data_IF_326521828992
#
_entry.id   IF_326521828992
#
_cell.length_a   1.000
_cell.length_b   1.000
_cell.length_c   1.000
_cell.angle_alpha   90.00
_cell.angle_beta   90.00
_cell.angle_gamma   90.00
#
_symmetry.space_group_name_H-M   'P 1'
#
loop_
_entity.id
_entity.type
_entity.pdbx_description
1 polymer ?
#
# COMPACT_ATOMS: atom_id res chain seq x y z
N UNK A 1 23.06 -43.61 20.52
CA UNK A 1 22.49 -42.34 20.88
C UNK A 1 21.57 -41.83 19.72
N UNK A 2 20.13 -41.85 19.80
CA UNK A 2 19.15 -40.83 18.88
C UNK A 2 17.93 -39.93 19.56
N UNK A 3 18.22 -39.70 21.26
CA UNK A 3 17.53 -39.16 21.64
C UNK A 3 18.31 -37.09 21.50
N UNK A 4 18.90 -37.12 20.50
CA UNK A 4 20.06 -35.85 19.97
C UNK A 4 19.22 -35.46 18.86
N UNK A 5 18.82 -36.27 18.37
CA UNK A 5 18.55 -36.25 16.77
C UNK A 5 17.02 -35.72 16.54
N UNK A 6 16.29 -36.23 17.24
CA UNK A 6 14.83 -36.10 17.24
C UNK A 6 14.15 -34.64 18.17
N UNK A 7 15.19 -34.35 18.94
CA UNK A 7 15.15 -32.48 19.69
C UNK A 7 15.61 -32.00 18.65
N UNK A 8 16.62 -31.92 17.91
CA UNK A 8 16.85 -31.33 16.65
C UNK A 8 15.45 -30.96 15.48
N UNK A 9 14.99 -31.87 15.17
CA UNK A 9 14.20 -31.62 14.41
C UNK A 9 12.91 -31.10 14.84
N UNK A 10 12.46 -31.10 15.82
CA UNK A 10 11.42 -30.79 16.57
C UNK A 10 11.55 -29.62 16.69
N UNK A 11 12.99 -28.65 16.91
CA UNK A 11 13.17 -27.27 17.08
C UNK A 11 13.09 -26.40 16.03
N UNK A 12 13.71 -27.00 14.83
CA UNK A 12 13.51 -26.89 13.43
C UNK A 12 11.82 -26.97 13.41
N UNK A 13 11.08 -27.73 13.08
CA UNK A 13 9.51 -28.13 13.22
C UNK A 13 8.65 -26.72 13.77
N UNK A 14 8.77 -26.40 15.22
CA UNK A 14 8.29 -25.19 15.66
C UNK A 14 9.11 -24.14 15.49
N UNK A 15 10.12 -23.88 14.93
CA UNK A 15 10.06 -22.52 14.29
C UNK A 15 10.07 -22.37 13.29
N UNK A 16 9.05 -23.45 12.09
CA UNK A 16 9.23 -23.06 10.33
C UNK A 16 7.50 -23.17 10.87
N UNK A 17 6.74 -23.04 11.76
CA UNK A 17 5.62 -23.15 12.31
C UNK A 17 5.53 -21.92 12.78
N UNK A 18 6.01 -21.53 13.58
CA UNK A 18 5.84 -19.78 13.93
C UNK A 18 5.99 -18.79 12.77
N UNK A 19 7.19 -18.76 12.04
CA UNK A 19 6.82 -17.86 10.80
C UNK A 19 6.23 -18.05 9.73
N UNK A 20 5.42 -19.34 9.82
CA UNK A 20 4.10 -19.32 9.23
C UNK A 20 3.44 -18.68 9.18
N UNK A 21 2.92 -19.30 10.67
CA UNK A 21 1.99 -18.54 11.54
C UNK A 21 2.18 -16.95 11.72
N UNK A 22 3.04 -16.31 11.67
CA UNK A 22 3.11 -14.98 12.22
C UNK A 22 2.93 -14.40 10.89
N UNK A 23 3.26 -14.57 9.50
CA UNK A 23 3.50 -14.23 8.15
C UNK A 23 1.55 -14.44 8.06
N UNK A 24 1.19 -15.52 8.31
CA UNK A 24 -0.34 -15.24 8.19
C UNK A 24 -0.83 -14.37 8.85
N UNK A 25 -1.05 -14.66 9.70
CA UNK A 25 -1.44 -13.41 10.85
C UNK A 25 -1.36 -11.78 10.25
N UNK A 26 0.28 -10.98 9.73
CA UNK A 26 0.66 -10.53 9.24
C UNK A 26 -0.59 -10.32 8.17
N UNK A 27 -0.41 -11.19 7.41
CA UNK A 27 -1.35 -10.76 6.11
C UNK A 27 -2.68 -10.90 5.83
N UNK A 28 -3.43 -11.44 6.97
CA UNK A 28 -4.63 -11.29 7.32
C UNK A 28 -4.78 -10.34 7.82
N UNK A 29 -3.99 -9.59 8.68
CA UNK A 29 -4.43 -8.13 9.12
C UNK A 29 -4.32 -7.07 8.03
N UNK A 30 -3.26 -7.20 7.36
CA UNK A 30 -2.57 -6.17 6.37
C UNK A 30 -3.59 -6.08 5.09
N UNK A 31 -3.94 -6.94 4.70
CA UNK A 31 -5.02 -7.39 3.81
C UNK A 31 -6.55 -6.97 4.31
N UNK A 32 -6.72 -6.95 5.48
CA UNK A 32 -7.93 -6.56 6.28
C UNK A 32 -7.89 -4.84 6.59
N UNK A 33 -7.39 -4.47 6.47
CA UNK A 33 -6.69 -2.70 6.94
C UNK A 33 -6.74 -2.33 5.58
N UNK A 34 -6.01 -3.02 4.45
CA UNK A 34 -6.01 -2.61 3.35
C UNK A 34 -7.76 -2.44 2.19
N UNK A 35 -8.57 -3.08 2.87
CA UNK A 35 -9.53 -3.13 2.51
C UNK A 35 -10.58 -2.82 3.36
N UNK A 36 -10.75 -2.64 4.26
CA UNK A 36 -11.55 -1.57 5.01
C UNK A 36 -11.03 -0.29 5.13
N UNK A 37 -10.19 0.28 5.03
CA UNK A 37 -9.68 1.35 4.86
C UNK A 37 -10.38 2.27 3.57
N UNK A 38 -10.82 3.48 3.97
CA UNK A 38 -11.64 3.69 2.61
C UNK A 38 -10.41 4.49 1.56
N UNK A 39 -10.82 4.07 0.96
CA UNK A 39 -9.33 4.77 -0.58
C UNK A 39 -8.97 6.40 -0.24
N UNK A 40 -7.91 6.43 -0.48
CA UNK A 40 -6.96 7.50 -0.11
C UNK A 40 -7.51 8.30 1.14
N UNK A 41 -7.75 7.90 2.28
CA UNK A 41 -7.70 8.11 3.64
C UNK A 41 -5.97 8.02 4.24
N UNK A 42 -5.74 7.04 3.97
CA UNK A 42 -4.15 7.25 4.57
C UNK A 42 -3.25 8.06 4.53
N UNK A 43 -2.30 8.80 5.17
CA UNK A 43 -1.45 9.89 4.89
C UNK A 43 -0.65 9.67 3.84
N UNK A 44 -0.89 10.86 2.76
CA UNK A 44 -0.13 10.91 1.14
C UNK A 44 -0.97 9.73 0.01
N UNK A 45 -1.45 8.80 0.76
CA UNK A 45 -1.96 7.30 -0.21
C UNK A 45 -2.42 8.05 -1.78
N UNK A 46 -3.13 9.14 -1.68
CA UNK A 46 -3.78 9.98 -2.98
C UNK A 46 -2.15 10.59 -3.91
N UNK A 47 -1.68 11.31 -3.17
CA UNK A 47 -0.30 11.73 -4.11
C UNK A 47 0.68 10.77 -4.89
N UNK A 48 0.62 9.84 -3.93
CA UNK A 48 1.41 8.50 -4.29
C UNK A 48 0.77 7.61 -5.57
N UNK A 49 -1.12 7.38 -5.54
CA UNK A 49 -1.20 7.20 -6.62
C UNK A 49 -1.17 7.71 -7.44
N UNK A 50 -1.60 9.03 -7.56
CA UNK A 50 -0.80 10.61 -8.50
C UNK A 50 -0.35 9.89 -9.65
N UNK A 51 1.44 9.81 -8.62
CA UNK A 51 2.40 9.47 -9.20
C UNK A 51 2.28 8.36 -10.02
N UNK A 52 1.46 6.87 -9.63
CA UNK A 52 1.38 6.13 -10.21
C UNK A 52 0.39 6.16 -11.85
N UNK A 53 -0.49 6.89 -11.60
CA UNK A 53 -1.88 6.95 -12.57
C UNK A 53 -0.62 7.69 -13.96
N UNK A 54 -0.16 8.84 -13.45
CA UNK A 54 1.10 9.32 -14.34
C UNK A 54 1.63 8.53 -14.99
N UNK A 55 2.63 7.78 -14.35
CA UNK A 55 3.51 6.64 -14.98
C UNK A 55 2.45 6.12 -16.02
N UNK A 56 1.42 5.28 -15.60
CA UNK A 56 0.60 4.94 -16.62
C UNK A 56 0.11 5.79 -17.58
N UNK A 57 -0.29 6.71 -17.28
CA UNK A 57 -0.80 7.59 -18.25
C UNK A 57 0.06 8.59 -19.48
N UNK A 58 1.00 9.33 -18.77
CA UNK A 58 1.85 9.83 -19.55
C UNK A 58 3.16 8.98 -19.98
N UNK A 59 3.57 7.82 -19.44
CA UNK A 59 4.46 6.96 -18.74
C UNK A 59 5.62 8.17 -19.14
N UNK A 60 5.69 8.83 -18.54
CA UNK A 60 6.71 9.57 -18.00
C UNK A 60 7.00 10.16 -16.41
N UNK A 61 8.54 10.39 -16.12
CA UNK A 61 8.49 10.21 -15.16
C UNK A 61 7.86 12.02 -14.76
N UNK A 62 7.22 11.91 -13.37
CA UNK A 62 6.46 13.26 -12.68
C UNK A 62 8.23 14.36 -12.69
N UNK A 63 7.51 15.66 -13.08
CA UNK A 63 8.43 16.71 -12.74
C UNK A 63 8.00 17.45 -11.78
N UNK A 64 8.55 17.48 -11.12
CA UNK A 64 8.78 18.39 -9.58
C UNK A 64 9.78 19.69 -9.41
N UNK A 65 8.72 20.63 -9.43
CA UNK A 65 9.07 22.17 -9.83
C UNK A 65 8.20 22.97 -8.46
N UNK A 66 8.91 24.22 -7.87
CA UNK A 66 8.84 24.76 -6.73
C UNK A 66 7.03 25.15 -6.94
N UNK A 67 6.68 25.05 -6.00
CA UNK A 67 5.10 25.09 -6.43
C UNK A 67 4.18 24.27 -6.80
N UNK A 68 4.58 23.37 -7.69
CA UNK A 68 4.04 22.27 -8.61
C UNK A 68 2.55 21.78 -7.98
N UNK A 69 1.48 22.66 -8.69
CA UNK A 69 0.25 21.95 -8.95
C UNK A 69 -0.23 20.52 -9.31
N UNK A 70 0.46 19.79 -10.23
CA UNK A 70 0.32 18.42 -10.30
C UNK A 70 -0.40 17.35 -9.00
N UNK A 71 -1.31 16.52 -9.35
CA UNK A 71 -2.04 15.79 -8.18
C UNK A 71 -0.56 14.96 -7.21
N UNK A 72 0.79 14.91 -7.75
CA UNK A 72 1.37 14.22 -6.56
C UNK A 72 2.42 15.25 -6.05
N UNK A 73 1.73 16.29 -5.90
CA UNK A 73 2.52 17.59 -4.86
C UNK A 73 3.93 17.48 -4.94
N UNK A 74 4.11 17.21 -3.25
CA UNK A 74 5.22 16.95 -3.26
C UNK A 74 5.96 15.74 -3.38
N UNK A 75 5.35 14.45 -3.99
CA UNK A 75 5.67 13.01 -4.02
C UNK A 75 6.23 12.94 -5.47
N UNK A 76 6.13 14.22 -6.27
CA UNK A 76 7.18 13.89 -7.18
C UNK A 76 8.60 14.02 -7.36
N UNK A 77 9.16 14.31 -6.16
CA UNK A 77 10.78 14.25 -5.82
C UNK A 77 11.02 12.91 -5.40
N UNK A 78 9.85 12.24 -5.21
CA UNK A 78 10.23 10.79 -4.51
C UNK A 78 10.69 9.69 -5.52
N UNK A 79 11.47 8.87 -4.76
CA UNK A 79 12.38 7.48 -6.18
C UNK A 79 11.41 7.33 -6.56
N UNK A 80 11.59 6.79 -7.76
CA UNK A 80 10.46 5.94 -8.86
C UNK A 80 10.37 4.66 -8.90
N UNK A 81 11.32 3.81 -7.96
CA UNK A 81 11.22 2.55 -7.76
C UNK A 81 9.90 1.71 -7.35
N UNK A 82 9.24 2.27 -6.35
CA UNK A 82 8.42 1.99 -5.59
C UNK A 82 6.91 1.66 -6.97
N UNK A 83 6.64 3.12 -7.37
CA UNK A 83 5.69 3.42 -8.16
C UNK A 83 5.62 2.95 -9.48
N UNK A 84 7.27 2.53 -10.06
CA UNK A 84 7.18 2.06 -11.62
C UNK A 84 6.71 0.38 -11.39
N UNK A 85 7.47 0.02 -10.46
CA UNK A 85 6.47 -1.53 -10.35
C UNK A 85 5.29 -1.45 -10.39
N UNK A 86 4.59 -0.56 -9.11
CA UNK A 86 2.98 -0.42 -9.29
C UNK A 86 1.89 -0.15 -10.34
N UNK A 87 3.08 1.02 -11.33
CA UNK A 87 2.21 1.33 -12.52
C UNK A 87 2.09 0.01 -13.36
N UNK A 88 3.39 -1.10 -13.62
CA UNK A 88 3.49 -2.02 -13.83
C UNK A 88 2.00 -2.99 -13.90
N UNK A 89 1.81 -3.13 -12.61
CA UNK A 89 1.15 -3.80 -12.02
C UNK A 89 -0.28 -3.76 -12.69
N UNK A 90 -0.60 -2.24 -12.53
CA UNK A 90 -1.75 -1.36 -13.20
C UNK A 90 -2.31 -1.13 -14.29
N UNK A 91 -1.14 -1.15 -15.19
CA UNK A 91 -0.83 -0.61 -16.48
C UNK A 91 -1.97 -0.75 -17.45
N UNK A 92 -2.59 -2.41 -17.10
CA UNK A 92 -4.17 -2.63 -18.30
C UNK A 92 -5.17 -1.81 -17.64
N UNK A 93 -5.31 -1.49 -16.39
CA UNK A 93 -6.29 -1.32 -15.92
C UNK A 93 -6.90 0.88 -16.63
N UNK A 94 -8.52 1.08 -16.94
CA UNK A 94 -8.10 2.52 -16.97
C UNK A 94 -8.35 3.47 -16.02
N UNK A 95 -7.22 4.14 -15.75
CA UNK A 95 -7.24 5.17 -14.32
C UNK A 95 -7.90 6.45 -14.93
N UNK A 96 -9.07 6.13 -15.83
CA UNK A 96 -9.19 7.96 -16.28
C UNK A 96 -9.82 8.29 -15.11
N UNK A 97 -10.65 7.40 -14.58
CA UNK A 97 -11.44 8.06 -13.41
C UNK A 97 -11.06 8.83 -12.33
N UNK A 98 -9.34 8.56 -11.99
CA UNK A 98 -8.88 9.35 -11.54
C UNK A 98 -8.82 10.78 -10.73
N UNK A 99 -8.93 11.55 -11.95
CA UNK A 99 -8.99 12.85 -11.70
C UNK A 99 -10.25 13.19 -11.16
N UNK A 100 -11.01 12.74 -11.47
CA UNK A 100 -12.88 13.12 -10.48
C UNK A 100 -12.45 13.09 -9.30
N UNK A 101 -12.26 11.57 -8.86
CA UNK A 101 -11.99 11.08 -7.72
C UNK A 101 -11.29 12.28 -6.78
N UNK A 102 -9.92 12.03 -7.43
CA UNK A 102 -9.06 13.20 -6.74
C UNK A 102 -9.67 14.62 -6.14
N UNK A 103 -10.60 15.01 -6.80
CA UNK A 103 -11.82 15.95 -7.16
C UNK A 103 -12.90 16.40 -5.77
N UNK A 104 -12.79 15.01 -5.26
CA UNK A 104 -13.49 14.51 -4.63
C UNK A 104 -12.90 15.69 -2.87
N UNK A 105 -12.05 15.77 -3.14
CA UNK A 105 -11.26 16.12 -1.62
C UNK A 105 -12.40 17.18 -0.65
N UNK A 106 -12.22 16.95 0.66
CA UNK A 106 -13.08 17.70 0.97
C UNK A 106 -12.25 19.07 1.50
N UNK A 107 -13.08 20.61 0.89
CA UNK A 107 -12.69 21.55 1.48
C UNK A 107 -12.72 22.13 2.98
N UNK A 108 -12.81 21.05 3.64
CA UNK A 108 -12.93 21.64 4.94
C UNK A 108 -12.13 20.61 6.10
N UNK A 109 -11.69 19.38 5.39
CA UNK A 109 -10.86 18.35 6.20
C UNK A 109 -9.67 18.82 7.09
N UNK A 110 -9.83 18.86 8.14
CA UNK A 110 -9.18 18.52 9.37
C UNK A 110 -8.26 18.03 9.24
N UNK A 111 -7.35 18.62 8.08
CA UNK A 111 -5.67 17.49 8.16
C UNK A 111 -5.18 18.02 9.31
N UNK A 112 -3.99 17.11 10.27
CA UNK A 112 -3.27 17.17 10.97
C UNK A 112 -3.90 17.15 12.34
N UNK A 113 -5.36 17.76 12.18
CA UNK A 113 -6.22 18.03 13.37
C UNK A 113 -6.61 16.77 14.24
N UNK A 114 -5.66 15.95 15.32
CA UNK A 114 -6.35 14.62 15.72
C UNK A 114 -7.62 14.80 16.40
N UNK A 115 -8.10 16.15 17.31
CA UNK A 115 -8.84 16.20 17.89
C UNK A 115 -10.22 16.91 17.47
N UNK A 116 -10.17 16.74 15.98
CA UNK A 116 -10.99 16.96 15.29
C UNK A 116 -12.72 16.12 15.14
N UNK A 117 -13.80 17.06 15.92
CA UNK A 117 -15.10 16.47 16.38
C UNK A 117 -15.42 15.96 14.62
N UNK A 118 -15.43 16.80 13.19
CA UNK A 118 -15.96 16.72 12.46
C UNK A 118 -14.95 16.85 11.27
N UNK A 119 -15.67 16.70 10.16
CA UNK A 119 -14.57 16.99 8.94
C UNK A 119 -13.26 16.21 9.00
N UNK A 120 -13.09 14.84 9.52
CA UNK A 120 -11.70 13.70 9.66
C UNK A 120 -11.24 13.55 8.02
N UNK A 121 -12.41 13.34 7.29
CA UNK A 121 -11.96 12.29 6.15
C UNK A 121 -11.41 13.55 4.53
N UNK A 122 -10.59 12.73 4.50
CA UNK A 122 -9.73 13.64 3.61
C UNK A 122 -10.41 14.06 1.91
N UNK A 123 -11.20 13.31 1.81
CA UNK A 123 -12.43 12.78 0.58
C UNK A 123 -13.82 12.66 0.70
N UNK A 124 -14.54 13.40 0.26
CA UNK A 124 -16.28 12.42 0.12
C UNK A 124 -16.47 11.36 -0.66
N UNK A 125 -16.39 10.39 0.45
CA UNK A 125 -16.93 9.66 -0.38
C UNK A 125 -17.91 9.00 -0.98
N UNK A 126 -18.36 7.55 -2.08
CA UNK A 126 -19.14 7.48 -2.95
C UNK A 126 -19.15 6.40 -2.96
N UNK A 127 -20.57 5.90 -3.15
CA UNK A 127 -20.97 4.33 -3.78
C UNK A 127 -20.06 3.53 -4.46
N UNK A 128 -19.56 4.23 -5.59
CA UNK A 128 -18.73 3.04 -6.62
C UNK A 128 -17.35 3.12 -6.09
N UNK A 129 -16.67 3.31 -4.76
CA UNK A 129 -15.40 3.03 -4.35
C UNK A 129 -15.85 1.73 -3.44
N UNK A 130 -17.44 1.41 -3.32
CA UNK A 130 -17.31 -0.25 -3.05
C UNK A 130 -17.43 -1.52 -4.22
N UNK A 131 -17.00 -2.83 -3.27
CA UNK A 131 -16.25 -3.71 -4.03
C UNK A 131 -18.05 -4.20 -4.98
N UNK A 132 -18.17 -4.82 -6.31
CA UNK A 132 -16.99 -4.86 -7.06
C UNK A 132 -16.10 -3.70 -7.10
N UNK A 133 -14.30 -3.50 -7.08
CA UNK A 133 -13.67 -2.17 -7.44
C UNK A 133 -13.31 -2.41 -9.05
N UNK A 134 -13.53 -1.03 -9.53
CA UNK A 134 -12.96 -0.59 -10.92
C UNK A 134 -12.57 -0.07 -10.88
N UNK A 135 -11.50 0.68 -12.46
CA UNK A 135 -11.37 1.90 -12.63
C UNK A 135 -9.90 2.11 -11.57
N UNK A 136 -9.88 3.29 -10.71
CA UNK A 136 -8.55 3.51 -10.03
C UNK A 136 -8.75 3.19 -9.20
N UNK A 137 -10.05 2.80 -8.17
CA UNK A 137 -10.07 2.13 -6.81
C UNK A 137 -9.76 0.76 -7.34
N UNK A 138 -9.99 0.04 -8.18
CA UNK A 138 -8.94 -1.50 -8.33
C UNK A 138 -7.64 -0.97 -8.39
N UNK A 139 -7.26 -0.63 -9.45
CA UNK A 139 -5.38 -0.30 -9.08
C UNK A 139 -5.13 0.54 -7.93
N UNK A 140 -6.16 1.08 -7.23
CA UNK A 140 -5.61 1.10 -6.04
C UNK A 140 -5.41 0.19 -5.00
N UNK A 141 -6.38 -0.62 -5.07
CA UNK A 141 -6.45 -1.88 -3.99
C UNK A 141 -5.17 -3.15 -4.64
N UNK A 142 -4.96 -2.76 -5.72
CA UNK A 142 -4.08 -3.57 -6.61
C UNK A 142 -2.46 -3.27 -6.04
N UNK A 143 -2.46 -1.97 -5.97
CA UNK A 143 -1.20 -1.25 -4.96
C UNK A 143 -1.03 -1.13 -3.94
N UNK A 144 -2.07 -0.98 -3.13
CA UNK A 144 -1.92 -1.76 -1.72
C UNK A 144 -1.89 -2.67 -1.34
N UNK A 145 -2.18 -4.18 -2.00
CA UNK A 145 -1.82 -5.66 -1.96
C UNK A 145 0.04 -5.76 -2.36
N UNK A 146 0.11 -5.03 -3.35
CA UNK A 146 1.25 -4.53 -3.52
C UNK A 146 2.08 -4.75 -2.35
N UNK A 147 2.14 -3.39 -1.33
CA UNK A 147 2.45 -2.68 -0.63
C UNK A 147 2.45 -4.07 0.76
N UNK A 148 1.22 -4.58 0.88
CA UNK A 148 1.12 -5.98 1.65
C UNK A 148 2.14 -7.06 1.60
N UNK A 149 2.31 -7.15 0.31
CA UNK A 149 3.42 -8.37 -0.25
C UNK A 149 4.67 -7.50 -0.07
N UNK A 150 5.72 -6.64 -0.25
CA UNK A 150 6.45 -5.96 0.02
C UNK A 150 6.25 -6.15 1.60
N UNK A 151 5.30 -5.72 2.49
CA UNK A 151 5.55 -6.09 3.93
C UNK A 151 6.10 -7.78 4.22
N UNK A 152 4.93 -8.43 3.91
CA UNK A 152 5.42 -9.54 4.18
C UNK A 152 6.47 -10.10 3.55
N UNK A 153 7.56 -9.97 2.65
CA UNK A 153 8.89 -10.31 2.19
C UNK A 153 10.04 -9.66 2.69
N UNK A 154 9.16 -8.20 3.60
CA UNK A 154 10.47 -7.93 4.68
C UNK A 154 10.17 -8.58 6.39
N UNK A 155 9.39 -8.60 6.31
CA UNK A 155 8.93 -9.69 7.96
C UNK A 155 9.72 -11.26 7.87
N UNK A 156 10.05 -11.65 6.18
CA UNK A 156 9.98 -12.95 6.08
C UNK A 156 11.66 -12.92 6.21
N UNK A 157 12.26 -11.62 5.01
CA UNK A 157 13.86 -11.49 5.20
C UNK A 157 14.30 -10.97 6.38
N UNK A 158 13.59 -10.58 7.09
CA UNK A 158 14.28 -10.02 8.48
C UNK A 158 14.11 -11.34 9.40
N UNK A 159 13.38 -12.26 9.05
CA UNK A 159 13.70 -13.19 9.87
C UNK A 159 14.87 -14.11 9.40
N UNK A 160 15.19 -14.47 8.06
CA UNK A 160 15.98 -15.03 7.42
C UNK A 160 17.46 -14.54 8.01
N UNK A 161 17.35 -13.33 7.93
CA UNK A 161 18.60 -12.78 8.65
C UNK A 161 19.08 -12.42 9.98
N UNK A 162 17.94 -12.42 11.12
CA UNK A 162 17.93 -13.39 12.53
C UNK A 162 19.07 -14.58 12.38
N UNK A 163 18.44 -15.64 11.74
CA UNK A 163 18.22 -17.21 10.93
C UNK A 163 19.85 -17.31 10.80
N UNK A 164 20.63 -16.34 10.28
CA UNK A 164 21.51 -16.17 9.90
C UNK A 164 22.65 -15.87 10.68
N UNK A 165 22.58 -14.85 11.56
CA UNK A 165 23.43 -14.34 12.74
C UNK A 165 23.38 -15.17 13.74
N UNK A 166 21.92 -16.07 13.76
CA UNK A 166 22.28 -16.44 15.47
C UNK A 166 22.07 -18.46 15.18
#
# INVERSE_FOLDING_TARGET
>A
MPFRHFLRNSQFAIRRAGIRLLLAIFLLLAATYSVITPPFETPDEIWHFAFVQHLVTERSLPVSEPNTRAMWRQQGVQTPGYYLAAALLTAGIDQSDFPEIYHRANPHAAIGQPDAAINRNFLIHHADENFPWRGSILALHIARFFSVFLGAVTVYATYRTLRLLL
#
